data_IF_952730758390
#
_entry.id   IF_952730758390
#
_cell.length_a   1.000
_cell.length_b   1.000
_cell.length_c   1.000
_cell.angle_alpha   90.00
_cell.angle_beta   90.00
_cell.angle_gamma   90.00
#
_symmetry.space_group_name_H-M   'P 1'
#
loop_
_entity.id
_entity.type
_entity.pdbx_description
1 polymer ?
#
# COMPACT_ATOMS: atom_id res chain seq x y z
N UNK A 1 -39.52 -9.30 -44.58
CA UNK A 1 -40.03 -8.39 -43.56
C UNK A 1 -40.41 -8.91 -41.77
N UNK A 2 -39.83 -8.62 -41.12
CA UNK A 2 -38.63 -7.49 -40.69
C UNK A 2 -37.50 -8.27 -39.85
N UNK A 3 -36.17 -8.27 -40.23
CA UNK A 3 -34.85 -8.58 -39.48
C UNK A 3 -35.71 -7.63 -38.20
N UNK A 4 -35.24 -8.32 -37.01
CA UNK A 4 -35.02 -7.82 -35.80
C UNK A 4 -32.98 -8.00 -35.66
N UNK A 5 -32.71 -6.67 -35.59
CA UNK A 5 -31.37 -6.22 -35.35
C UNK A 5 -31.14 -6.74 -33.87
N UNK A 6 -30.95 -7.72 -33.43
CA UNK A 6 -30.45 -7.90 -32.27
C UNK A 6 -28.75 -7.62 -31.96
N UNK A 7 -28.23 -6.49 -31.77
CA UNK A 7 -27.08 -5.93 -31.61
C UNK A 7 -27.09 -5.75 -29.87
N UNK A 8 -26.16 -6.99 -29.61
CA UNK A 8 -25.54 -6.90 -28.73
C UNK A 8 -24.36 -5.77 -28.00
N UNK A 9 -25.11 -5.23 -26.81
CA UNK A 9 -24.44 -4.03 -26.56
C UNK A 9 -23.78 -4.28 -26.08
N UNK A 10 -22.29 -4.59 -26.44
CA UNK A 10 -20.71 -4.43 -25.65
C UNK A 10 -20.45 -3.99 -24.99
N UNK A 11 -20.24 -4.60 -23.64
CA UNK A 11 -19.95 -4.42 -21.90
C UNK A 11 -18.83 -2.99 -22.25
N UNK A 12 -18.80 -1.94 -21.69
CA UNK A 12 -17.88 -0.96 -22.03
C UNK A 12 -16.83 -1.29 -21.73
N UNK A 13 -15.79 -2.89 -21.07
CA UNK A 13 -14.93 -2.91 -20.76
C UNK A 13 -14.58 -3.51 -22.68
N UNK A 14 -15.51 -4.12 -23.18
CA UNK A 14 -14.99 -5.03 -24.70
C UNK A 14 -14.98 -3.62 -25.68
N UNK A 15 -15.57 -3.08 -24.83
CA UNK A 15 -15.59 -1.14 -25.92
C UNK A 15 -14.33 -0.56 -26.24
N UNK A 16 -13.75 -0.83 -24.73
CA UNK A 16 -12.21 -0.49 -24.88
C UNK A 16 -11.39 -1.58 -25.12
N UNK A 17 -11.45 -3.07 -24.80
CA UNK A 17 -10.70 -3.79 -25.48
C UNK A 17 -10.17 -3.88 -26.94
N UNK A 18 -11.60 -3.36 -27.50
CA UNK A 18 -11.40 -3.83 -28.90
C UNK A 18 -11.09 -2.18 -29.32
N UNK A 19 -10.92 -1.12 -28.93
CA UNK A 19 -9.92 -0.11 -29.07
C UNK A 19 -8.81 0.40 -28.99
N UNK A 20 -8.23 -0.46 -28.06
CA UNK A 20 -6.79 -0.90 -27.56
C UNK A 20 -6.14 -1.44 -28.79
N UNK A 21 -6.74 -3.04 -28.40
CA UNK A 21 -5.81 -4.25 -29.13
C UNK A 21 -6.43 -3.63 -30.76
N UNK A 22 -7.26 -3.03 -31.63
CA UNK A 22 -7.00 -2.54 -32.74
C UNK A 22 -6.09 -1.43 -33.19
N UNK A 23 -5.96 -0.37 -32.14
CA UNK A 23 -4.92 0.59 -32.01
C UNK A 23 -3.87 -0.33 -32.44
N UNK A 24 -3.67 -0.68 -31.52
CA UNK A 24 -1.88 -1.29 -31.30
C UNK A 24 -2.01 -2.55 -31.40
N UNK A 25 -2.23 -2.87 -32.62
CA UNK A 25 -2.08 -4.32 -33.74
C UNK A 25 -0.72 -5.05 -33.42
N UNK A 26 -0.51 -5.97 -33.14
CA UNK A 26 0.39 -6.52 -32.60
C UNK A 26 1.61 -6.29 -31.77
N UNK A 27 0.85 -5.24 -30.91
CA UNK A 27 1.68 -4.86 -29.91
C UNK A 27 0.97 -5.03 -28.35
N UNK A 28 0.12 -4.98 -28.72
CA UNK A 28 -0.82 -5.14 -27.24
C UNK A 28 -2.20 -6.37 -27.76
N UNK A 29 -1.79 -7.10 -26.64
CA UNK A 29 -3.13 -8.49 -26.56
C UNK A 29 -3.50 -8.55 -25.57
N UNK A 30 -4.90 -9.05 -25.49
CA UNK A 30 -5.77 -9.59 -24.41
C UNK A 30 -4.66 -10.80 -23.25
N UNK A 31 -4.32 -10.60 -22.34
CA UNK A 31 -4.26 -11.46 -21.32
C UNK A 31 -4.90 -13.06 -21.50
N UNK A 32 -4.60 -14.14 -22.43
CA UNK A 32 -5.65 -15.57 -22.22
C UNK A 32 -4.75 -16.15 -21.29
N UNK A 33 -4.14 -16.28 -20.34
CA UNK A 33 -4.31 -16.91 -19.28
C UNK A 33 -5.21 -17.14 -18.15
N UNK A 34 -5.58 -18.76 -17.93
CA UNK A 34 -6.57 -18.96 -17.11
C UNK A 34 -6.74 -18.06 -16.11
N UNK A 35 -7.79 -17.60 -15.63
CA UNK A 35 -7.73 -16.84 -14.48
C UNK A 35 -7.33 -15.45 -14.37
N UNK A 36 -6.46 -15.03 -15.41
CA UNK A 36 -6.15 -13.58 -15.49
C UNK A 36 -6.90 -12.87 -16.31
N UNK A 37 -7.23 -11.19 -15.80
CA UNK A 37 -7.38 -10.07 -16.50
C UNK A 37 -6.66 -9.21 -17.00
N UNK A 38 -7.04 -8.66 -18.15
CA UNK A 38 -5.82 -7.31 -18.68
C UNK A 38 -5.40 -7.65 -19.91
N UNK A 39 -4.52 -6.68 -20.26
CA UNK A 39 -3.86 -6.84 -21.40
C UNK A 39 -2.66 -6.75 -21.28
N UNK A 40 -1.62 -7.64 -22.18
CA UNK A 40 -0.27 -7.51 -22.25
C UNK A 40 -0.19 -6.94 -23.30
N UNK A 41 1.18 -6.26 -22.75
CA UNK A 41 1.91 -4.77 -23.88
C UNK A 41 3.23 -4.95 -24.09
N UNK A 42 3.90 -4.96 -25.51
CA UNK A 42 5.30 -4.17 -25.37
C UNK A 42 5.82 -3.63 -24.66
N UNK A 43 6.98 -3.75 -23.84
CA UNK A 43 7.45 -2.50 -23.39
C UNK A 43 7.34 -1.85 -24.15
N UNK A 44 7.68 -1.21 -25.18
CA UNK A 44 8.62 0.07 -25.51
C UNK A 44 6.86 0.99 -26.19
N UNK A 45 6.05 0.18 -25.87
CA UNK A 45 4.44 0.89 -26.32
C UNK A 45 3.78 1.12 -25.15
N UNK A 46 4.52 0.85 -23.58
CA UNK A 46 3.84 1.19 -23.21
C UNK A 46 3.29 2.70 -22.52
N UNK A 47 4.76 3.77 -22.56
CA UNK A 47 3.84 4.80 -22.33
C UNK A 47 2.96 5.46 -23.43
N UNK A 48 2.66 4.94 -24.58
CA UNK A 48 1.77 5.45 -25.76
C UNK A 48 0.39 4.71 -25.32
N UNK A 49 0.19 3.56 -25.13
CA UNK A 49 -0.54 2.53 -24.14
C UNK A 49 -1.51 3.87 -23.11
N UNK A 50 -0.71 4.24 -22.28
CA UNK A 50 -0.96 4.58 -20.71
C UNK A 50 -1.36 5.74 -21.23
N UNK A 51 -1.12 6.48 -22.39
CA UNK A 51 -1.51 8.17 -22.39
C UNK A 51 -2.41 8.10 -23.25
N UNK A 52 -2.96 7.08 -24.09
CA UNK A 52 -4.22 6.91 -24.69
C UNK A 52 -5.45 6.64 -23.26
N UNK A 53 -4.79 5.41 -22.42
CA UNK A 53 -5.69 4.75 -21.99
C UNK A 53 -6.24 6.50 -20.76
N UNK A 54 -5.50 7.35 -20.28
CA UNK A 54 -5.35 8.23 -19.42
C UNK A 54 -6.24 9.15 -19.80
N UNK A 55 -5.54 9.57 -21.11
CA UNK A 55 -6.18 11.43 -22.08
C UNK A 55 -7.60 10.71 -23.02
N UNK A 56 -7.90 9.66 -23.28
CA UNK A 56 -8.71 9.39 -24.19
C UNK A 56 -9.66 8.36 -23.80
N UNK A 57 -9.36 7.63 -22.89
CA UNK A 57 -10.29 6.61 -21.92
C UNK A 57 -10.80 6.51 -20.35
N UNK A 58 -9.81 7.74 -19.99
CA UNK A 58 -10.76 8.35 -18.99
C UNK A 58 -9.85 7.59 -17.51
N UNK A 59 -8.81 6.75 -17.54
CA UNK A 59 -8.12 6.03 -16.72
C UNK A 59 -7.02 6.92 -16.10
N UNK A 60 -7.77 8.16 -15.41
CA UNK A 60 -7.08 8.79 -14.72
C UNK A 60 -6.12 8.56 -13.44
N UNK A 61 -6.28 7.47 -13.02
CA UNK A 61 -5.46 7.00 -11.90
C UNK A 61 -4.96 5.76 -11.86
N UNK A 62 -3.64 5.79 -11.80
CA UNK A 62 -3.10 4.36 -11.54
C UNK A 62 -3.11 4.12 -9.72
N UNK A 63 -3.54 3.40 -10.02
CA UNK A 63 -3.67 2.44 -8.22
C UNK A 63 -2.38 1.89 -7.52
N UNK A 64 -1.94 0.92 -8.67
CA UNK A 64 -0.94 0.33 -8.12
C UNK A 64 0.16 -0.43 -9.19
N UNK A 65 1.54 -0.33 -9.16
CA UNK A 65 2.47 -0.91 -10.04
C UNK A 65 3.20 -2.10 -9.16
N UNK A 66 2.97 -3.32 -9.16
CA UNK A 66 3.51 -4.67 -8.73
C UNK A 66 4.41 -4.59 -10.09
N UNK A 67 5.55 -5.78 -9.06
CA UNK A 67 6.65 -6.72 -10.16
C UNK A 67 6.14 -8.35 -9.51
N UNK A 68 5.83 -9.26 -10.50
CA UNK A 68 6.31 -10.50 -10.47
C UNK A 68 6.54 -11.51 -10.97
N UNK A 69 7.38 -12.08 -10.41
CA UNK A 69 8.91 -13.20 -10.78
C UNK A 69 8.48 -14.38 -11.19
N UNK A 70 8.41 -14.64 -12.35
CA UNK A 70 8.15 -15.81 -12.83
C UNK A 70 9.42 -17.01 -13.30
N UNK A 71 10.14 -17.34 -12.42
CA UNK A 71 11.16 -18.07 -12.76
C UNK A 71 11.28 -18.86 -13.32
N UNK A 72 10.05 -19.80 -13.66
CA UNK A 72 9.99 -20.97 -14.29
C UNK A 72 9.65 -20.58 -16.20
N UNK A 73 8.86 -19.76 -16.63
CA UNK A 73 9.00 -19.12 -17.30
C UNK A 73 10.32 -17.86 -17.83
N UNK A 74 10.85 -17.99 -16.77
CA UNK A 74 12.55 -17.11 -17.35
C UNK A 74 12.31 -15.46 -17.85
N UNK A 75 10.88 -15.28 -16.81
CA UNK A 75 9.89 -13.21 -17.25
C UNK A 75 10.25 -12.76 -15.98
N UNK A 76 10.22 -11.21 -15.59
CA UNK A 76 9.33 -10.32 -14.45
C UNK A 76 8.28 -10.13 -15.20
N UNK A 77 6.84 -9.97 -14.82
CA UNK A 77 5.79 -9.16 -15.64
C UNK A 77 5.88 -8.05 -14.37
N UNK A 78 5.84 -6.92 -14.97
CA UNK A 78 5.08 -5.38 -14.46
C UNK A 78 3.92 -5.24 -14.70
N UNK A 79 2.72 -5.44 -13.76
CA UNK A 79 1.65 -5.27 -13.34
C UNK A 79 1.16 -3.86 -13.26
N UNK A 80 0.26 -3.14 -14.08
CA UNK A 80 0.20 -1.59 -13.93
C UNK A 80 -1.98 -1.72 -13.44
N UNK A 81 -2.17 -1.15 -12.94
CA UNK A 81 -3.76 -1.19 -12.38
C UNK A 81 -4.49 0.28 -12.67
N UNK A 82 -4.79 0.86 -13.54
CA UNK A 82 -5.58 1.95 -13.58
C UNK A 82 -7.10 1.52 -13.59
N UNK A 83 -7.36 2.95 -12.91
CA UNK A 83 -8.94 3.20 -12.61
C UNK A 83 -9.20 4.46 -13.15
N UNK A 84 -10.75 4.17 -13.18
CA UNK A 84 -11.25 6.04 -13.43
C UNK A 84 -11.54 6.44 -11.69
N UNK A 85 -11.31 7.47 -11.96
CA UNK A 85 -12.36 8.41 -10.77
C UNK A 85 -13.53 8.66 -10.69
N UNK A 86 -14.42 8.79 -11.91
CA UNK A 86 -15.88 8.60 -11.95
C UNK A 86 -16.27 7.37 -12.02
N UNK A 87 -15.62 6.29 -11.60
CA UNK A 87 -16.20 4.89 -11.12
C UNK A 87 -16.55 3.99 -12.53
N UNK A 88 -16.24 2.74 -12.15
CA UNK A 88 -15.87 1.60 -13.14
C UNK A 88 -15.46 0.98 -12.88
N UNK A 89 -15.06 -0.58 -13.90
CA UNK A 89 -14.65 -1.65 -13.82
C UNK A 89 -12.65 -1.05 -13.88
N UNK A 90 -11.98 -1.36 -13.47
CA UNK A 90 -10.56 -1.47 -13.45
C UNK A 90 -10.02 -1.66 -14.65
N UNK A 91 -8.93 -1.22 -15.26
CA UNK A 91 -8.15 -1.86 -16.22
C UNK A 91 -6.46 -2.47 -15.82
N UNK A 92 -6.07 -3.31 -15.72
CA UNK A 92 -4.94 -4.40 -15.60
C UNK A 92 -3.85 -4.45 -16.76
N UNK A 93 -2.85 -3.60 -16.89
CA UNK A 93 -1.55 -3.43 -18.16
C UNK A 93 -0.64 -4.21 -17.84
N UNK A 94 0.14 -5.18 -18.48
CA UNK A 94 0.85 -5.98 -17.93
C UNK A 94 2.12 -5.76 -19.00
N UNK A 95 3.50 -5.93 -18.65
CA UNK A 95 4.22 -6.27 -19.61
C UNK A 95 5.42 -7.32 -19.02
N UNK A 96 5.91 -8.23 -19.94
CA UNK A 96 6.46 -9.31 -19.76
C UNK A 96 8.31 -8.85 -20.15
N UNK A 97 8.84 -8.97 -19.26
CA UNK A 97 10.50 -8.47 -19.50
C UNK A 97 11.79 -9.50 -19.69
N UNK A 98 12.46 -9.92 -20.24
CA UNK A 98 13.34 -10.41 -19.44
C UNK A 98 13.80 -11.03 -17.94
N UNK A 99 13.80 -11.87 -17.44
CA UNK A 99 14.18 -11.82 -16.08
C UNK A 99 16.03 -11.63 -15.85
N UNK A 100 16.91 -11.69 -16.78
CA UNK A 100 17.99 -10.94 -16.70
C UNK A 100 18.34 -9.77 -16.36
N UNK A 101 18.27 -8.89 -17.29
CA UNK A 101 18.19 -7.84 -17.85
C UNK A 101 16.15 -7.19 -18.17
N UNK A 102 15.75 -6.98 -16.98
CA UNK A 102 14.49 -6.26 -16.84
C UNK A 102 14.18 -4.85 -16.87
N UNK A 103 14.56 -3.97 -18.32
CA UNK A 103 14.03 -3.01 -18.29
C UNK A 103 12.35 -2.72 -19.22
N UNK A 104 11.89 -1.67 -19.09
CA UNK A 104 10.58 -1.09 -18.92
C UNK A 104 11.11 0.57 -19.58
N UNK A 105 10.12 0.99 -20.41
CA UNK A 105 10.30 2.81 -19.89
C UNK A 105 9.06 3.30 -18.71
N UNK A 106 9.43 4.58 -18.24
CA UNK A 106 8.82 4.55 -16.72
C UNK A 106 7.18 5.70 -17.46
N UNK A 107 6.32 5.48 -16.46
CA UNK A 107 5.79 5.49 -16.59
C UNK A 107 5.15 7.22 -15.63
N UNK A 108 5.84 7.83 -15.18
CA UNK A 108 5.81 9.12 -14.39
C UNK A 108 6.12 10.52 -14.73
N UNK A 109 6.34 10.34 -16.16
CA UNK A 109 6.14 11.82 -17.13
C UNK A 109 4.38 11.43 -17.84
N UNK A 110 3.52 10.67 -17.29
CA UNK A 110 2.08 10.68 -17.27
C UNK A 110 1.03 10.40 -16.40
N UNK A 111 1.90 9.08 -15.05
CA UNK A 111 1.56 9.35 -13.89
C UNK A 111 2.39 9.45 -12.70
N UNK A 112 2.10 10.84 -12.57
CA UNK A 112 3.80 10.72 -11.14
C UNK A 112 3.37 10.01 -9.79
N UNK A 113 1.92 9.63 -10.11
CA UNK A 113 2.03 8.47 -8.79
C UNK A 113 2.57 7.33 -8.88
N UNK A 114 3.23 7.02 -10.25
CA UNK A 114 4.19 5.73 -10.33
C UNK A 114 5.47 5.66 -9.72
N UNK A 115 6.23 7.16 -9.25
CA UNK A 115 7.32 7.05 -8.82
C UNK A 115 7.61 6.29 -8.21
N UNK A 116 6.90 6.05 -6.47
CA UNK A 116 7.10 5.24 -5.48
C UNK A 116 7.43 3.80 -6.19
N UNK A 117 5.88 3.38 -6.87
CA UNK A 117 5.79 2.43 -6.80
C UNK A 117 6.72 1.17 -7.78
N UNK A 118 7.02 2.50 -8.99
CA UNK A 118 8.13 1.57 -9.91
C UNK A 118 9.61 1.71 -8.97
N UNK A 119 9.91 2.55 -8.12
CA UNK A 119 11.00 2.42 -7.32
C UNK A 119 10.85 1.57 -6.60
N UNK A 120 10.01 1.00 -6.15
CA UNK A 120 9.60 -0.23 -4.80
C UNK A 120 9.49 -1.45 -5.68
N UNK A 121 9.33 -1.38 -7.20
CA UNK A 121 9.65 -2.45 -8.39
C UNK A 121 10.98 -2.51 -8.55
N UNK A 122 12.06 -1.61 -8.66
CA UNK A 122 13.23 -1.51 -8.92
C UNK A 122 13.73 -2.19 -7.72
N UNK A 123 13.62 -1.71 -6.57
CA UNK A 123 14.49 -2.02 -5.50
C UNK A 123 13.75 -3.64 -4.82
N UNK A 124 13.08 -4.10 -5.17
CA UNK A 124 11.95 -5.78 -4.71
C UNK A 124 12.25 -6.79 -5.96
N UNK A 125 12.43 -6.50 -7.47
CA UNK A 125 12.74 -7.01 -8.22
C UNK A 125 13.84 -6.52 -9.56
N UNK A 126 14.56 -5.50 -9.21
CA UNK A 126 15.28 -5.03 -10.25
C UNK A 126 15.29 -4.64 -11.51
N UNK A 127 13.93 -4.53 -11.50
CA UNK A 127 13.56 -4.16 -12.95
C UNK A 127 13.47 -2.66 -13.25
N UNK A 128 14.40 -2.45 -14.30
CA UNK A 128 15.16 -0.67 -14.51
C UNK A 128 13.96 -0.24 -15.36
N UNK A 129 13.90 1.16 -15.01
CA UNK A 129 12.85 2.24 -15.36
C UNK A 129 13.51 3.29 -16.14
N UNK A 130 13.40 3.22 -17.46
CA UNK A 130 14.20 3.44 -18.25
C UNK A 130 13.75 5.72 -18.51
N UNK A 131 14.43 6.13 -18.13
CA UNK A 131 13.44 8.07 -18.11
C UNK A 131 12.75 7.90 -16.78
N UNK A 132 12.89 7.38 -15.60
CA UNK A 132 12.48 7.44 -14.54
C UNK A 132 13.80 8.73 -13.38
N UNK A 133 13.06 9.36 -13.22
CA UNK A 133 13.54 10.71 -12.81
C UNK A 133 14.35 10.62 -11.46
N UNK A 134 14.36 9.33 -10.48
CA UNK A 134 14.87 9.21 -9.52
C UNK A 134 14.80 7.98 -9.18
N UNK A 135 15.48 7.17 -9.96
CA UNK A 135 15.75 5.43 -9.67
C UNK A 135 16.38 5.15 -8.62
N UNK A 136 16.17 4.97 -7.73
CA UNK A 136 16.83 4.21 -6.55
C UNK A 136 15.86 3.37 -5.14
N UNK A 137 16.81 3.10 -4.70
CA UNK A 137 16.20 1.75 -3.58
C UNK A 137 15.03 2.88 -2.49
N UNK A 138 14.01 2.77 -2.25
CA UNK A 138 12.71 3.44 -1.56
C UNK A 138 12.42 2.32 -0.05
N UNK A 139 12.90 0.93 0.18
CA UNK A 139 12.78 0.33 1.08
C UNK A 139 13.93 -0.28 1.64
N UNK A 140 14.67 -0.70 0.72
CA UNK A 140 16.67 -1.35 1.14
C UNK A 140 17.35 0.35 1.66
N UNK A 141 18.17 -0.43 2.68
CA UNK A 141 19.55 0.22 2.16
C UNK A 141 20.30 0.25 0.96
N UNK A 142 21.00 1.51 0.92
CA UNK A 142 21.32 1.71 -0.55
C UNK A 142 22.61 0.90 -1.36
N UNK A 143 23.38 0.07 -0.07
CA UNK A 143 24.50 -1.23 -0.22
C UNK A 143 23.45 -2.54 -0.27
N UNK A 144 22.44 -2.78 -0.14
CA UNK A 144 21.57 -4.12 -0.58
C UNK A 144 22.12 -4.83 -0.80
N UNK A 145 22.53 -6.12 -1.37
CA UNK A 145 22.54 -7.17 -1.95
C UNK A 145 21.93 -7.67 -2.53
N UNK A 146 21.41 -7.51 -4.12
CA UNK A 146 20.02 -8.24 -4.80
C UNK A 146 19.06 -7.56 -4.63
N UNK A 147 17.58 -8.45 -4.96
CA UNK A 147 16.51 -7.97 -5.19
C UNK A 147 15.48 -8.94 -3.97
N UNK A 148 14.79 -9.10 -2.94
CA UNK A 148 14.21 -9.62 -2.38
C UNK A 148 13.37 -10.61 -2.13
N UNK A 149 12.20 -9.66 -3.77
CA UNK A 149 11.27 -10.61 -4.14
C UNK A 149 11.39 -11.30 -5.04
N UNK A 150 12.79 -11.53 -5.57
CA UNK A 150 12.99 -12.75 -7.04
C UNK A 150 13.14 -13.82 -5.91
N UNK A 151 12.44 -14.38 -6.89
CA UNK A 151 12.30 -16.15 -6.12
C UNK A 151 13.56 -16.78 -5.29
N UNK A 152 14.50 -16.69 -6.52
CA UNK A 152 15.77 -16.96 -6.37
C UNK A 152 16.76 -16.33 -5.65
N UNK A 153 16.17 -15.15 -4.83
CA UNK A 153 17.11 -14.10 -4.02
C UNK A 153 16.52 -15.27 -2.65
N UNK A 154 18.07 -15.53 -1.94
CA UNK A 154 18.23 -16.11 -0.65
C UNK A 154 18.97 -15.01 0.46
N UNK A 155 18.01 -14.96 1.87
CA UNK A 155 18.18 -14.12 2.53
C UNK A 155 19.29 -14.62 3.46
N UNK A 156 19.91 -14.50 4.74
CA UNK A 156 21.62 -14.27 5.02
C UNK A 156 21.43 -16.02 5.83
N UNK A 157 20.33 -16.30 6.27
CA UNK A 157 19.81 -17.46 7.20
C UNK A 157 18.97 -18.39 6.15
N UNK A 158 18.80 -18.54 5.20
CA UNK A 158 18.11 -18.92 4.52
C UNK A 158 18.35 -20.37 4.39
N UNK A 159 17.91 -21.20 5.05
CA UNK A 159 18.11 -22.48 5.22
C UNK A 159 16.29 -23.87 4.12
N UNK A 160 15.90 -23.35 3.99
CA UNK A 160 14.80 -23.92 2.81
C UNK A 160 13.58 -23.29 1.97
N UNK A 161 13.22 -23.68 1.41
CA UNK A 161 12.26 -22.68 0.70
C UNK A 161 11.00 -21.93 1.23
N UNK A 162 10.21 -23.19 1.98
CA UNK A 162 8.97 -23.38 2.49
C UNK A 162 9.53 -23.81 4.38
N UNK A 163 9.29 -23.09 4.95
CA UNK A 163 9.70 -23.34 6.83
C UNK A 163 8.29 -23.13 7.82
N UNK A 164 7.21 -24.17 8.01
CA UNK A 164 6.65 -24.26 9.02
C UNK A 164 7.12 -24.00 10.55
N UNK A 165 8.40 -25.09 10.19
CA UNK A 165 9.02 -25.10 11.70
C UNK A 165 10.31 -25.33 11.57
N UNK A 166 10.82 -24.98 12.60
CA UNK A 166 12.25 -24.96 12.56
C UNK A 166 12.77 -26.72 13.18
N UNK A 167 14.52 -26.90 12.64
CA UNK A 167 14.84 -28.01 13.08
C UNK A 167 15.76 -28.63 13.87
N UNK A 168 14.55 -28.15 14.84
CA UNK A 168 15.26 -28.17 16.69
C UNK A 168 14.26 -29.31 17.94
N UNK A 169 13.69 -30.28 16.61
CA UNK A 169 13.02 -31.60 17.24
C UNK A 169 13.63 -32.94 17.09
N UNK A 170 14.22 -33.73 18.22
CA UNK A 170 13.83 -33.39 19.52
C UNK A 170 14.88 -32.80 19.82
N UNK A 171 16.02 -32.49 19.19
CA UNK A 171 17.76 -32.26 20.05
C UNK A 171 18.49 -31.41 20.60
N UNK A 172 17.54 -30.57 20.86
CA UNK A 172 17.27 -29.13 21.66
C UNK A 172 18.74 -28.34 21.99
N UNK A 173 19.73 -28.33 21.33
CA UNK A 173 21.07 -27.45 21.68
C UNK A 173 21.53 -26.38 20.67
N UNK A 174 21.03 -25.43 21.55
CA UNK A 174 21.18 -24.24 20.57
C UNK A 174 22.48 -23.54 20.45
N UNK A 175 22.82 -23.54 18.94
CA UNK A 175 24.00 -23.39 18.26
C UNK A 175 23.25 -21.52 17.49
N UNK A 176 23.23 -20.41 18.10
CA UNK A 176 22.78 -19.75 17.14
C UNK A 176 23.76 -19.26 15.96
N UNK A 177 23.45 -19.17 14.72
CA UNK A 177 24.23 -18.96 13.35
C UNK A 177 24.85 -17.77 14.12
N UNK A 178 24.34 -16.90 14.31
CA UNK A 178 24.95 -15.55 14.85
C UNK A 178 26.63 -16.14 15.83
N UNK A 179 26.27 -17.17 16.62
CA UNK A 179 27.66 -17.72 17.02
C UNK A 179 28.94 -18.26 16.64
N UNK A 180 28.23 -18.68 15.01
CA UNK A 180 29.21 -19.11 14.11
C UNK A 180 29.83 -17.73 12.91
N UNK A 181 28.80 -16.73 12.85
CA UNK A 181 29.43 -15.37 12.32
C UNK A 181 30.40 -14.80 13.29
N UNK A 182 31.52 -14.37 12.77
CA UNK A 182 32.78 -14.05 13.09
C UNK A 182 32.24 -12.23 13.45
N UNK A 183 31.20 -12.27 12.27
CA UNK A 183 30.64 -10.20 12.41
C UNK A 183 29.32 -10.50 12.79
N UNK A 184 28.62 -11.83 13.10
CA UNK A 184 27.57 -11.27 14.32
C UNK A 184 26.08 -10.37 14.07
N UNK A 185 25.83 -10.09 12.88
CA UNK A 185 25.02 -9.35 12.00
C UNK A 185 23.96 -9.73 10.77
N UNK A 186 22.36 -9.49 10.96
CA UNK A 186 21.61 -9.99 10.41
C UNK A 186 21.99 -9.50 8.86
N UNK A 187 22.92 -9.09 8.06
CA UNK A 187 23.29 -8.20 6.94
C UNK A 187 24.12 -9.18 5.64
N UNK A 188 23.68 -9.32 5.05
CA UNK A 188 24.73 -9.81 3.33
C UNK A 188 25.22 -8.32 2.99
N UNK A 189 26.35 -8.51 2.71
CA UNK A 189 26.95 -7.40 2.08
C UNK A 189 27.49 -8.26 0.69
N UNK A 190 27.98 -7.34 -0.45
CA UNK A 190 28.57 -8.13 -1.51
C UNK A 190 29.68 -8.39 -1.51
N UNK A 191 30.55 -9.46 -2.82
CA UNK A 191 31.50 -9.84 -2.56
C UNK A 191 32.49 -9.17 -2.40
N UNK A 192 33.55 -9.04 -1.57
CA UNK A 192 34.27 -7.88 -2.15
C UNK A 192 34.35 -6.36 -1.16
N UNK A 193 33.07 -6.32 -0.25
CA UNK A 193 32.77 -5.34 0.47
C UNK A 193 33.81 -4.98 1.57
N UNK A 194 34.42 -3.41 1.64
CA UNK A 194 34.71 -3.11 3.10
C UNK A 194 34.51 -2.08 3.97
N UNK A 195 33.65 -2.75 4.80
CA UNK A 195 33.21 -1.47 5.65
C UNK A 195 33.80 -0.33 5.90
N UNK A 196 34.98 -0.39 6.30
CA UNK A 196 36.35 0.44 6.48
C UNK A 196 36.30 1.61 5.46
N UNK A 197 36.18 1.17 4.13
CA UNK A 197 36.46 2.12 2.78
C UNK A 197 34.95 2.14 2.36
N UNK A 198 34.01 1.65 2.81
CA UNK A 198 32.50 2.12 2.67
C UNK A 198 32.55 3.59 3.10
N UNK A 199 32.43 4.55 2.18
CA UNK A 199 31.55 5.67 2.78
C UNK A 199 30.09 5.27 1.97
N UNK A 200 28.93 5.12 3.01
CA UNK A 200 27.67 5.29 2.83
C UNK A 200 27.52 6.29 1.21
N UNK A 201 26.73 6.06 0.38
CA UNK A 201 25.93 7.72 -0.52
C UNK A 201 25.12 8.20 0.49
N UNK A 202 25.95 9.09 0.78
CA UNK A 202 25.23 10.15 2.17
C UNK A 202 24.09 10.69 1.06
N UNK A 203 23.18 11.48 1.72
CA UNK A 203 21.84 11.76 1.04
C UNK A 203 21.96 12.97 0.43
N UNK A 204 23.22 13.19 -0.42
CA UNK A 204 24.26 14.12 -1.24
C UNK A 204 23.43 13.87 -2.48
N UNK A 205 22.91 12.60 -3.06
CA UNK A 205 21.98 12.80 -4.26
C UNK A 205 20.53 13.33 -4.03
N UNK A 206 20.05 13.17 -2.50
CA UNK A 206 18.84 13.48 -2.01
C UNK A 206 18.87 15.29 -2.32
N UNK A 207 19.97 15.68 -2.07
CA UNK A 207 20.11 16.96 -1.85
C UNK A 207 20.17 17.90 -2.94
N UNK A 208 21.18 17.12 -3.81
CA UNK A 208 21.10 17.78 -5.50
C UNK A 208 20.03 18.09 -6.40
N UNK A 209 19.43 16.92 -6.00
CA UNK A 209 18.19 16.78 -7.16
C UNK A 209 17.01 18.17 -6.46
N UNK A 210 17.07 18.37 -5.34
CA UNK A 210 16.68 18.91 -4.59
C UNK A 210 16.99 20.94 -4.99
N UNK A 211 17.85 20.75 -4.90
CA UNK A 211 18.93 21.79 -5.52
C UNK A 211 18.82 22.11 -6.83
N UNK A 212 18.66 21.61 -7.86
CA UNK A 212 18.63 21.67 -9.17
C UNK A 212 17.06 21.94 -9.88
N UNK A 213 16.43 22.10 -8.87
CA UNK A 213 14.61 22.52 -9.96
C UNK A 213 14.51 24.02 -8.65
N UNK A 214 15.62 24.66 -7.59
CA UNK A 214 15.28 26.00 -7.37
C UNK A 214 16.11 27.03 -8.48
N UNK A 215 16.99 26.56 -9.06
CA UNK A 215 17.56 27.38 -9.85
C UNK A 215 17.12 28.07 -11.22
N UNK A 216 15.68 27.77 -11.43
CA UNK A 216 15.14 27.81 -13.02
C UNK A 216 14.55 29.68 -12.40
N UNK A 217 15.76 30.38 -13.00
CA UNK A 217 14.92 31.62 -13.94
C UNK A 217 14.30 32.61 -13.30
N UNK A 218 14.70 33.04 -11.63
CA UNK A 218 14.03 34.27 -11.02
C UNK A 218 15.20 35.22 -11.32
N UNK A 219 15.08 36.61 -11.87
CA UNK A 219 15.93 37.77 -11.87
C UNK A 219 16.18 38.53 -11.03
N UNK A 220 15.93 37.87 -9.38
CA UNK A 220 16.53 38.08 -8.11
C UNK A 220 16.66 36.45 -7.68
N UNK A 221 17.59 36.74 -6.88
CA UNK A 221 18.64 35.28 -6.04
C UNK A 221 18.09 35.53 -4.79
N UNK A 222 16.70 35.02 -3.98
CA UNK A 222 16.22 34.23 -3.14
C UNK A 222 17.20 33.19 -2.97
N UNK A 223 17.48 33.19 -1.38
CA UNK A 223 18.27 32.28 -0.58
C UNK A 223 17.40 31.00 -0.30
N UNK A 224 17.37 30.00 -1.00
CA UNK A 224 16.44 28.77 -1.14
C UNK A 224 17.42 27.77 0.24
N UNK A 225 16.36 27.08 0.97
CA UNK A 225 16.94 26.61 2.04
C UNK A 225 16.42 25.12 2.00
N UNK A 226 17.24 23.91 2.36
CA UNK A 226 16.56 23.00 2.53
C UNK A 226 16.51 22.42 3.78
N UNK A 227 15.58 21.57 4.27
CA UNK A 227 14.79 21.68 5.51
C UNK A 227 14.38 20.24 5.40
N UNK A 228 14.85 19.10 6.53
CA UNK A 228 14.55 17.96 7.04
C UNK A 228 13.65 17.81 7.61
N UNK A 229 12.25 17.44 7.85
CA UNK A 229 11.55 17.26 8.80
C UNK A 229 11.34 16.15 9.10
N UNK A 230 11.08 15.76 10.24
CA UNK A 230 11.61 13.88 10.72
C UNK A 230 12.97 13.33 10.87
N UNK A 231 12.96 11.93 10.70
CA UNK A 231 12.03 10.55 11.35
C UNK A 231 11.40 11.31 12.18
N UNK A 232 11.90 12.20 13.09
CA UNK A 232 11.05 12.15 14.95
C UNK A 232 10.06 13.50 14.68
N UNK A 233 8.91 13.22 14.56
CA UNK A 233 8.16 14.92 14.48
C UNK A 233 6.86 14.30 14.94
N UNK A 234 6.74 15.44 15.82
CA UNK A 234 5.06 14.64 16.16
C UNK A 234 4.08 14.93 15.11
N UNK A 235 4.11 15.81 14.02
CA UNK A 235 3.46 15.68 12.83
C UNK A 235 3.55 14.43 11.57
N UNK A 236 4.69 13.92 11.91
CA UNK A 236 4.79 12.56 11.11
C UNK A 236 4.03 11.02 10.97
N UNK A 237 3.14 11.34 12.33
CA UNK A 237 2.60 10.26 12.58
C UNK A 237 2.99 9.24 12.95
N UNK A 238 4.18 8.45 12.98
CA UNK A 238 5.35 7.62 12.87
C UNK A 238 6.46 7.77 12.22
N UNK A 239 7.64 7.06 11.87
CA UNK A 239 8.25 7.54 11.38
C UNK A 239 8.67 7.57 9.51
N UNK A 240 8.95 8.58 9.58
CA UNK A 240 8.12 9.37 8.31
C UNK A 240 9.17 10.99 8.11
N UNK A 241 9.85 10.87 6.87
CA UNK A 241 11.05 12.15 6.41
C UNK A 241 10.80 12.64 5.27
N UNK A 242 10.72 13.63 5.55
CA UNK A 242 10.59 14.45 4.12
C UNK A 242 11.78 15.65 4.04
N UNK A 243 12.38 15.95 3.04
CA UNK A 243 13.53 16.72 2.80
C UNK A 243 12.54 17.53 2.24
N UNK A 244 12.49 18.86 2.44
CA UNK A 244 11.52 20.05 1.80
C UNK A 244 12.57 21.14 1.39
N UNK A 245 12.83 21.48 0.02
CA UNK A 245 12.69 22.83 -0.83
C UNK A 245 11.96 23.87 -0.12
N UNK A 246 12.41 25.15 0.43
CA UNK A 246 11.58 26.24 0.75
C UNK A 246 12.46 27.71 -0.38
N UNK A 247 11.71 28.25 -1.18
CA UNK A 247 11.59 30.12 -0.90
C UNK A 247 10.89 30.86 0.04
N UNK A 248 11.30 31.01 1.21
CA UNK A 248 10.95 32.16 1.86
C UNK A 248 10.17 30.96 2.80
N UNK A 249 8.88 31.05 2.52
CA UNK A 249 7.47 30.09 3.32
C UNK A 249 7.23 29.15 2.23
N UNK A 250 7.90 29.26 0.69
CA UNK A 250 6.84 28.78 -0.50
C UNK A 250 7.70 27.21 -0.39
N UNK A 251 6.94 26.28 -0.61
CA UNK A 251 7.34 24.98 -0.97
C UNK A 251 7.72 25.03 -2.32
N UNK A 252 8.94 24.44 -2.86
CA UNK A 252 9.76 25.14 -4.25
C UNK A 252 9.64 23.12 -4.79
N UNK A 253 10.04 22.23 -3.67
CA UNK A 253 10.30 20.96 -3.78
C UNK A 253 10.19 19.86 -2.75
N UNK A 254 9.90 19.04 -2.84
CA UNK A 254 9.66 18.02 -1.76
C UNK A 254 9.67 16.38 -2.02
N UNK A 255 11.07 15.71 -1.36
CA UNK A 255 11.34 14.91 -1.74
C UNK A 255 10.62 14.02 -0.05
N UNK A 256 9.77 12.56 -0.23
CA UNK A 256 9.91 11.78 1.08
C UNK A 256 10.80 10.96 1.24
N UNK A 257 11.69 10.63 2.45
CA UNK A 257 11.92 9.51 2.52
C UNK A 257 11.16 8.19 2.83
N UNK A 258 11.16 6.87 2.07
CA UNK A 258 10.07 5.97 2.93
C UNK A 258 11.09 4.86 3.17
N UNK A 259 10.62 3.80 2.72
CA UNK A 259 11.58 2.18 4.19
C UNK A 259 11.51 2.19 6.16
N UNK A 260 11.65 2.93 6.60
CA UNK A 260 12.01 3.20 7.73
C UNK A 260 11.21 2.54 8.76
N UNK A 261 9.90 1.73 8.31
CA UNK A 261 9.21 1.16 8.61
C UNK A 261 8.63 -0.27 7.83
N UNK A 262 10.05 -0.74 6.46
CA UNK A 262 9.66 -1.42 6.14
C UNK A 262 10.32 -2.85 6.66
N UNK A 263 9.17 -3.77 6.60
CA UNK A 263 9.35 -5.35 7.25
C UNK A 263 9.73 -6.60 6.72
N UNK A 264 9.14 -6.14 5.50
CA UNK A 264 9.31 -7.61 4.08
C UNK A 264 8.27 -8.15 4.41
N UNK A 265 7.12 -7.71 4.72
CA UNK A 265 6.11 -8.62 4.77
C UNK A 265 5.63 -9.69 3.95
N UNK A 266 6.01 -9.17 2.70
CA UNK A 266 5.53 -10.10 1.44
C UNK A 266 6.66 -11.04 1.44
N UNK A 267 7.99 -11.02 2.23
CA UNK A 267 8.99 -12.15 1.78
C UNK A 267 8.60 -12.65 3.06
N UNK A 268 8.12 -12.63 3.70
CA UNK A 268 7.73 -13.33 4.97
C UNK A 268 6.51 -14.01 4.95
N UNK A 269 5.59 -13.86 3.99
CA UNK A 269 4.61 -14.21 3.60
C UNK A 269 4.71 -15.55 2.47
N UNK A 270 6.28 -15.15 1.68
CA UNK A 270 6.05 -16.64 0.66
C UNK A 270 6.55 -17.69 1.66
N UNK A 271 6.96 -17.43 2.74
CA UNK A 271 7.62 -18.89 3.49
C UNK A 271 6.62 -19.19 4.11
N UNK A 272 5.56 -18.45 4.71
CA UNK A 272 4.57 -18.81 5.46
C UNK A 272 3.33 -19.90 4.91
N UNK A 273 2.65 -20.72 5.44
CA UNK A 273 1.13 -20.62 5.04
C UNK A 273 0.09 -19.56 4.85
N UNK A 274 -0.83 -19.96 4.21
CA UNK A 274 -1.92 -18.73 4.11
C UNK A 274 -2.09 -18.19 5.72
N UNK A 275 -2.72 -19.36 6.39
CA UNK A 275 -3.55 -19.06 8.19
C UNK A 275 -1.88 -18.55 8.52
N UNK A 276 -0.36 -18.69 8.59
CA UNK A 276 0.19 -18.40 9.54
C UNK A 276 0.55 -16.53 8.66
N UNK A 277 -0.10 -16.08 8.09
CA UNK A 277 -0.12 -14.92 6.97
C UNK A 277 -1.46 -14.18 7.42
N UNK A 278 -2.19 -14.33 8.34
CA UNK A 278 -3.49 -13.53 9.03
C UNK A 278 -3.01 -12.48 9.62
N UNK A 279 -2.32 -13.16 11.15
CA UNK A 279 -1.56 -11.96 12.41
C UNK A 279 -0.86 -11.10 11.67
N UNK A 280 0.05 -10.99 10.01
CA UNK A 280 0.66 -10.26 10.02
C UNK A 280 0.02 -8.76 9.05
N UNK A 281 -1.07 -9.33 8.44
CA UNK A 281 -2.31 -8.80 7.45
C UNK A 281 -3.30 -7.39 8.55
N UNK A 282 -2.68 -8.03 10.01
CA UNK A 282 -3.50 -7.09 10.95
C UNK A 282 -2.35 -5.96 11.22
N UNK A 283 -1.34 -6.06 10.73
CA UNK A 283 0.07 -5.21 11.12
C UNK A 283 0.37 -4.24 10.00
N UNK A 284 -0.59 -4.42 8.78
CA UNK A 284 -0.34 -3.43 7.53
C UNK A 284 -0.70 -1.61 7.96
N UNK A 285 -2.21 -2.11 8.35
CA UNK A 285 -2.66 -0.55 9.03
C UNK A 285 -2.79 -1.20 10.18
N UNK A 286 -2.57 -1.02 10.92
CA UNK A 286 -2.43 -0.94 12.56
C UNK A 286 -3.57 -0.74 13.02
N UNK A 287 -4.15 0.05 12.90
CA UNK A 287 -5.83 0.47 13.08
C UNK A 287 -6.53 -0.05 12.73
N UNK A 288 -6.49 -0.27 11.20
CA UNK A 288 -7.93 -1.72 10.21
C UNK A 288 -7.76 -3.18 10.17
N UNK A 289 -7.43 -3.68 11.44
CA UNK A 289 -6.96 -5.28 11.37
C UNK A 289 -7.77 -5.88 10.55
N UNK A 290 -9.24 -5.85 11.45
CA UNK A 290 -10.38 -6.52 11.13
C UNK A 290 -10.49 -6.22 9.54
N UNK A 291 -10.33 -5.31 8.82
CA UNK A 291 -10.92 -4.84 7.33
C UNK A 291 -9.70 -5.35 6.81
N UNK A 292 -8.03 -5.76 7.31
CA UNK A 292 -7.24 -5.90 6.21
C UNK A 292 -7.56 -7.31 6.46
N UNK A 293 -7.46 -8.07 7.59
CA UNK A 293 -7.95 -9.52 7.73
C UNK A 293 -9.00 -10.24 6.90
N UNK A 294 -10.16 -8.80 6.31
CA UNK A 294 -11.25 -9.22 6.01
C UNK A 294 -10.70 -9.37 4.10
N UNK A 295 -10.11 -8.61 4.03
CA UNK A 295 -9.44 -8.41 2.47
C UNK A 295 -9.15 -9.98 2.25
N UNK A 296 -8.13 -9.95 2.73
CA UNK A 296 -6.83 -11.24 2.70
C UNK A 296 -7.64 -12.39 2.86
N UNK A 297 -8.78 -12.55 4.15
CA UNK A 297 -10.13 -13.85 4.28
C UNK A 297 -10.82 -13.88 2.10
N UNK A 298 -10.88 -12.94 1.86
CA UNK A 298 -12.26 -13.03 0.67
C UNK A 298 -11.36 -12.90 -0.92
N UNK A 299 -9.76 -12.59 -0.64
CA UNK A 299 -8.31 -13.41 -1.36
C UNK A 299 -8.97 -14.63 -1.90
N UNK A 300 -8.30 -15.46 -0.59
CA UNK A 300 -8.09 -16.77 -0.14
C UNK A 300 -9.28 -17.30 -0.36
N UNK A 301 -10.50 -17.25 0.02
CA UNK A 301 -11.73 -18.00 -0.10
C UNK A 301 -12.17 -17.61 -1.67
N UNK A 302 -11.83 -16.92 -2.25
CA UNK A 302 -12.71 -16.62 -4.02
C UNK A 302 -11.26 -17.67 -4.75
N UNK A 303 -9.66 -17.75 -4.10
CA UNK A 303 -9.23 -19.12 -4.62
C UNK A 303 -9.63 -20.43 -4.31
N UNK A 304 -9.95 -20.73 -3.08
CA UNK A 304 -10.66 -21.95 -3.10
C UNK A 304 -11.99 -22.14 -3.39
N UNK A 305 -12.61 -21.04 -3.91
CA UNK A 305 -14.45 -21.35 -4.04
C UNK A 305 -14.97 -22.25 -2.88
N UNK A 306 -15.00 -21.64 -2.10
CA UNK A 306 -15.38 -21.82 -0.73
C UNK A 306 -17.00 -20.38 0.38
N UNK A 307 -17.89 -20.82 -0.09
CA UNK A 307 -19.02 -20.00 0.62
C UNK A 307 -19.02 -19.89 2.10
N UNK A 308 -18.81 -18.60 2.49
CA UNK A 308 -18.93 -18.57 4.14
C UNK A 308 -20.39 -18.40 4.60
N UNK A 309 -20.52 -18.92 5.86
CA UNK A 309 -22.09 -18.94 6.41
C UNK A 309 -22.37 -17.29 6.47
N UNK A 310 -23.78 -17.17 5.80
CA UNK A 310 -24.54 -15.80 6.01
C UNK A 310 -24.39 -15.35 6.98
N UNK A 311 -24.78 -15.89 8.46
CA UNK A 311 -24.10 -15.10 9.88
C UNK A 311 -23.04 -13.92 9.93
N UNK A 312 -21.93 -15.18 9.42
CA UNK A 312 -20.38 -14.68 9.28
C UNK A 312 -20.26 -13.53 8.10
N UNK A 313 -20.89 -14.17 7.45
CA UNK A 313 -20.66 -12.34 6.20
C UNK A 313 -21.25 -11.21 7.02
N UNK A 314 -22.69 -11.53 7.49
CA UNK A 314 -23.41 -10.16 7.94
C UNK A 314 -22.36 -9.50 9.09
N UNK A 315 -21.82 -10.49 10.05
CA UNK A 315 -20.92 -10.20 11.53
C UNK A 315 -19.30 -9.49 10.77
N UNK A 316 -18.81 -10.39 9.75
CA UNK A 316 -17.98 -9.77 8.99
C UNK A 316 -18.04 -8.00 8.51
N UNK A 317 -19.14 -7.79 7.90
CA UNK A 317 -19.24 -6.00 7.06
C UNK A 317 -19.57 -5.49 8.54
N UNK A 318 -20.25 -5.86 9.36
CA UNK A 318 -20.24 -5.14 10.56
C UNK A 318 -19.11 -4.61 11.70
N UNK A 319 -17.94 -5.80 12.08
CA UNK A 319 -16.74 -5.62 12.52
C UNK A 319 -15.96 -4.79 11.39
N UNK A 320 -15.85 -4.74 9.73
CA UNK A 320 -15.21 -3.65 8.73
C UNK A 320 -15.57 -2.26 9.09
N UNK A 321 -17.25 -2.32 9.09
CA UNK A 321 -17.93 -0.80 9.14
C UNK A 321 -17.71 -0.03 10.56
N UNK A 322 -17.63 -0.90 11.52
CA UNK A 322 -17.04 -0.39 13.13
C UNK A 322 -15.84 -0.16 12.91
N UNK A 323 -14.91 -0.80 12.15
CA UNK A 323 -13.10 -0.40 12.17
C UNK A 323 -13.36 0.99 11.01
N UNK A 324 -13.83 0.79 10.11
CA UNK A 324 -13.96 2.37 8.92
C UNK A 324 -14.24 3.71 10.14
N UNK A 325 -15.10 3.18 10.53
CA UNK A 325 -15.84 4.46 12.04
C UNK A 325 -14.43 4.51 12.78
N UNK A 326 -14.21 3.23 13.38
CA UNK A 326 -12.69 3.83 14.52
C UNK A 326 -11.76 4.43 13.76
N UNK A 327 -11.42 4.22 12.46
CA UNK A 327 -10.44 4.88 11.71
C UNK A 327 -10.46 6.21 11.25
N UNK A 328 -12.11 6.86 10.75
CA UNK A 328 -11.76 7.98 10.44
C UNK A 328 -12.15 9.04 11.45
N UNK A 329 -12.80 8.32 13.03
CA UNK A 329 -12.94 9.10 14.07
C UNK A 329 -11.12 9.75 14.26
N UNK A 330 -10.28 8.20 14.02
CA UNK A 330 -8.93 8.79 14.72
C UNK A 330 -8.35 9.68 13.86
N UNK A 331 -8.99 9.47 12.41
CA UNK A 331 -8.02 10.60 11.10
C UNK A 331 -8.61 12.13 11.93
N UNK A 332 -10.05 12.21 11.97
CA UNK A 332 -10.74 13.43 12.19
C UNK A 332 -9.88 13.78 13.85
N UNK A 333 -9.93 13.37 14.81
CA UNK A 333 -9.01 14.07 16.17
C UNK A 333 -7.60 13.96 15.61
N UNK A 334 -6.85 13.49 15.08
CA UNK A 334 -5.66 13.78 15.07
C UNK A 334 -5.42 14.86 13.85
N UNK A 335 -6.45 15.22 12.90
CA UNK A 335 -6.15 16.12 11.54
C UNK A 335 -6.37 17.54 12.71
N UNK A 336 -7.12 18.03 13.78
CA UNK A 336 -7.30 18.62 14.19
C UNK A 336 -6.13 18.80 15.26
N UNK A 337 -5.90 18.10 16.02
CA UNK A 337 -4.73 18.03 17.15
C UNK A 337 -3.75 19.05 15.92
N UNK A 338 -3.24 18.68 15.21
CA UNK A 338 -2.23 18.98 13.87
C UNK A 338 -2.64 19.93 13.43
N UNK A 339 -3.50 20.32 13.05
CA UNK A 339 -4.21 22.23 13.03
C UNK A 339 -4.02 23.17 14.29
N UNK A 340 -4.01 22.18 15.18
CA UNK A 340 -3.92 23.32 16.38
C UNK A 340 -4.71 23.02 18.05
N UNK A 341 -5.60 22.39 17.44
CA UNK A 341 -6.74 22.24 17.91
C UNK A 341 -6.35 21.23 19.49
N UNK A 342 -5.85 21.63 20.36
CA UNK A 342 -4.56 21.14 21.26
C UNK A 342 -5.79 19.84 22.27
N UNK A 343 -5.52 18.23 21.51
CA UNK A 343 -5.99 17.19 22.11
C UNK A 343 -8.00 16.77 22.97
N UNK A 344 -7.94 18.03 22.22
CA UNK A 344 -9.64 17.97 22.85
C UNK A 344 -10.94 17.18 21.79
N UNK A 345 -10.80 17.27 20.60
CA UNK A 345 -11.07 16.22 19.67
C UNK A 345 -10.37 15.17 19.62
N UNK A 346 -9.58 15.07 19.89
CA UNK A 346 -8.83 13.87 19.56
C UNK A 346 -9.30 12.90 20.72
N UNK A 347 -9.55 13.71 22.10
CA UNK A 347 -10.02 12.75 23.00
C UNK A 347 -11.65 12.54 23.13
N UNK A 348 -12.08 13.59 22.33
CA UNK A 348 -13.24 13.00 22.57
C UNK A 348 -13.85 11.87 21.14
N UNK A 349 -13.02 11.49 20.12
CA UNK A 349 -12.62 10.54 19.21
C UNK A 349 -12.65 9.36 19.90
N UNK A 350 -11.49 9.35 21.05
CA UNK A 350 -10.72 8.79 21.59
C UNK A 350 -12.18 7.58 22.48
N UNK A 351 -13.05 8.85 22.83
CA UNK A 351 -13.63 7.83 23.88
C UNK A 351 -15.12 7.06 23.06
N UNK A 352 -15.54 7.77 21.88
CA UNK A 352 -16.32 6.52 21.35
C UNK A 352 -15.47 5.76 20.41
N UNK A 353 -14.45 5.99 20.23
CA UNK A 353 -13.14 4.40 19.55
C UNK A 353 -13.39 3.57 20.36
N UNK A 354 -12.94 4.26 21.77
CA UNK A 354 -12.84 3.03 22.88
C UNK A 354 -14.34 1.93 23.39
N UNK A 355 -15.38 2.67 22.47
CA UNK A 355 -16.43 1.61 22.88
C UNK A 355 -16.89 0.50 21.58
N UNK A 356 -15.91 1.07 20.24
CA UNK A 356 -16.12 0.12 19.46
C UNK A 356 -14.68 -0.92 19.74
N UNK A 357 -14.18 -0.52 20.51
CA UNK A 357 -12.91 -1.46 20.64
C UNK A 357 -12.83 -2.35 22.04
N UNK A 358 -14.32 -2.24 22.65
CA UNK A 358 -14.39 -3.24 23.68
C UNK A 358 -15.43 -4.27 23.09
N UNK A 359 -15.98 -3.93 21.88
CA UNK A 359 -16.27 -4.91 20.99
C UNK A 359 -15.38 -6.02 20.65
N UNK A 360 -14.31 -5.04 19.79
CA UNK A 360 -13.19 -5.91 19.08
C UNK A 360 -12.53 -6.75 20.70
N UNK A 361 -12.53 -5.86 21.57
CA UNK A 361 -11.84 -7.23 23.06
C UNK A 361 -12.68 -8.50 23.23
N UNK A 362 -14.31 -8.26 23.16
CA UNK A 362 -15.19 -9.55 23.71
C UNK A 362 -14.96 -10.15 22.97
N UNK A 363 -15.19 -10.06 21.79
CA UNK A 363 -15.26 -11.02 20.18
C UNK A 363 -14.34 -11.68 20.50
N UNK A 364 -12.78 -10.90 19.76
CA UNK A 364 -11.46 -11.29 19.22
C UNK A 364 -10.18 -11.62 20.73
N UNK A 365 -10.82 -10.98 21.44
CA UNK A 365 -9.81 -11.13 22.73
C UNK A 365 -8.41 -9.85 22.43
N UNK A 366 -8.42 -8.95 21.66
CA UNK A 366 -7.61 -8.40 21.79
C UNK A 366 -8.45 -6.81 20.87
N UNK A 367 -7.97 -5.78 21.55
CA UNK A 367 -8.22 -4.21 20.96
C UNK A 367 -7.94 -3.69 19.79
N UNK A 368 -6.66 -4.31 18.96
CA UNK A 368 -5.93 -3.96 18.05
C UNK A 368 -5.40 -5.33 16.78
N UNK A 369 -4.91 -5.88 17.53
CA UNK A 369 -4.47 -7.14 16.69
C UNK A 369 -5.22 -8.19 16.70
N UNK A 370 -6.38 -8.32 16.14
CA UNK A 370 -8.03 -8.89 16.74
C UNK A 370 -7.55 -10.07 16.06
N UNK A 371 -7.23 -10.17 14.67
CA UNK A 371 -7.12 -12.05 14.15
C UNK A 371 -8.41 -12.72 14.19
N UNK A 372 -9.25 -12.40 14.19
CA UNK A 372 -10.94 -12.34 14.21
C UNK A 372 -11.22 -12.89 12.93
N UNK A 373 -11.11 -12.79 11.58
CA UNK A 373 -11.05 -12.99 10.53
C UNK A 373 -10.41 -14.35 10.09
N UNK A 374 -11.41 -15.45 9.30
CA UNK A 374 -10.82 -16.42 9.40
C UNK A 374 -11.37 -17.17 7.89
N UNK A 375 -10.19 -17.60 7.15
CA UNK A 375 -11.03 -18.64 6.04
C UNK A 375 -12.35 -19.02 6.51
N UNK A 376 -13.29 -19.38 5.24
CA UNK A 376 -14.77 -20.01 5.59
C UNK A 376 -15.39 -19.03 6.52
N UNK A 377 -14.76 -18.08 7.21
CA UNK A 377 -15.95 -17.43 8.32
C UNK A 377 -15.15 -16.30 9.39
N UNK A 378 -15.51 -16.75 10.82
CA UNK A 378 -14.71 -16.15 11.71
C UNK A 378 -14.00 -17.30 12.72
N UNK A 379 -13.19 -16.53 13.33
CA UNK A 379 -12.54 -17.22 15.01
C UNK A 379 -13.94 -17.75 15.89
N UNK A 380 -14.53 -16.72 16.03
CA UNK A 380 -16.11 -16.85 16.99
C UNK A 380 -17.31 -15.91 16.93
N UNK A 381 -18.06 -16.76 17.34
CA UNK A 381 -19.36 -15.81 17.28
C UNK A 381 -19.22 -14.88 18.74
N UNK A 382 -20.39 -13.73 18.64
CA UNK A 382 -20.38 -12.95 19.85
C UNK A 382 -20.36 -13.45 20.91
N UNK A 383 -19.91 -12.72 22.20
CA UNK A 383 -19.84 -13.62 23.49
C UNK A 383 -21.19 -12.73 23.92
N UNK A 384 -22.47 -13.61 24.69
CA UNK A 384 -23.46 -13.22 25.26
C UNK A 384 -23.89 -11.99 26.04
N UNK A 385 -22.93 -11.38 26.35
CA UNK A 385 -22.85 -10.20 27.20
C UNK A 385 -21.61 -9.60 26.92
N UNK A 386 -21.43 -8.48 26.62
CA UNK A 386 -20.67 -7.23 26.86
C UNK A 386 -20.99 -6.11 27.94
N UNK A 387 -20.48 -5.57 28.86
CA UNK A 387 -20.36 -4.54 29.82
C UNK A 387 -21.37 -5.09 30.70
N UNK A 388 -22.15 -6.42 30.85
CA UNK A 388 -23.11 -6.84 31.80
C UNK A 388 -24.73 -7.48 30.93
N UNK A 389 -24.48 -6.53 29.68
CA UNK A 389 -25.77 -6.23 28.61
C UNK A 389 -25.50 -7.36 27.57
N UNK A 390 -26.66 -7.66 27.04
CA UNK A 390 -27.05 -8.61 25.92
C UNK A 390 -25.76 -7.70 24.52
N UNK A 391 -24.95 -8.28 23.79
CA UNK A 391 -24.52 -8.10 23.04
C UNK A 391 -24.51 -7.45 21.86
N UNK A 392 -25.51 -7.85 21.11
CA UNK A 392 -26.51 -7.62 20.21
C UNK A 392 -27.37 -6.14 20.73
N UNK A 393 -27.42 -6.20 21.29
CA UNK A 393 -28.19 -4.76 22.10
C UNK A 393 -27.34 -4.03 22.03
N UNK A 394 -25.73 -4.63 23.29
CA UNK A 394 -25.14 -2.95 22.91
C UNK A 394 -24.90 -2.32 21.33
N UNK A 395 -24.51 -3.25 20.47
CA UNK A 395 -23.95 -3.05 19.44
C UNK A 395 -24.79 -2.33 18.65
N UNK A 396 -26.31 -2.21 18.69
CA UNK A 396 -27.33 -1.74 18.27
C UNK A 396 -27.61 -0.56 18.82
N UNK A 397 -27.71 -0.83 20.36
CA UNK A 397 -27.43 1.30 21.01
C UNK A 397 -25.85 1.55 20.60
N UNK A 398 -25.06 1.14 20.22
CA UNK A 398 -23.89 1.77 19.90
C UNK A 398 -24.02 3.03 18.74
N UNK A 399 -24.44 1.72 17.40
CA UNK A 399 -24.68 2.28 16.41
C UNK A 399 -25.60 3.34 15.76
N UNK A 400 -26.80 2.84 16.64
CA UNK A 400 -28.29 3.47 16.27
C UNK A 400 -28.25 5.30 17.42
N UNK A 401 -27.37 4.65 18.07
CA UNK A 401 -27.53 6.08 19.39
C UNK A 401 -26.12 6.55 20.03
N UNK A 402 -25.13 6.31 20.23
CA UNK A 402 -23.79 6.73 20.64
C UNK A 402 -23.14 6.90 19.93
N UNK A 403 -22.64 6.52 18.45
CA UNK A 403 -21.74 6.88 17.30
C UNK A 403 -22.83 8.03 16.94
N UNK A 404 -23.67 8.00 16.58
CA UNK A 404 -24.52 9.32 15.88
C UNK A 404 -24.44 10.38 16.50
N UNK A 405 -24.23 10.12 17.76
CA UNK A 405 -24.37 11.66 18.81
C UNK A 405 -22.86 12.32 19.06
N UNK A 406 -22.12 11.14 18.78
CA UNK A 406 -20.20 11.63 19.26
C UNK A 406 -19.92 11.93 17.67
N UNK A 407 -20.22 11.71 16.67
CA UNK A 407 -20.40 12.40 15.14
C UNK A 407 -21.11 13.89 15.22
N UNK A 408 -22.14 13.87 15.77
CA UNK A 408 -22.72 15.20 15.63
C UNK A 408 -21.51 16.29 16.29
N UNK A 409 -21.86 15.57 17.42
CA UNK A 409 -20.60 16.39 18.83
C UNK A 409 -19.01 16.99 17.85
N UNK A 410 -18.14 16.06 17.17
CA UNK A 410 -17.64 16.44 16.76
C UNK A 410 -17.79 17.50 15.43
N UNK A 411 -19.18 17.21 14.58
CA UNK A 411 -18.95 17.84 13.04
C UNK A 411 -19.43 19.05 13.66
N UNK A 412 -20.16 19.69 15.16
CA UNK A 412 -20.61 20.54 15.51
C UNK A 412 -19.34 21.46 16.00
N UNK A 413 -18.10 21.03 16.21
CA UNK A 413 -16.43 21.73 16.56
C UNK A 413 -16.18 22.27 14.98
N UNK A 414 -16.46 21.57 13.43
CA UNK A 414 -15.74 21.54 12.93
C UNK A 414 -16.37 21.97 11.74
N UNK A 415 -17.41 21.71 11.10
CA UNK A 415 -17.85 21.86 9.65
C UNK A 415 -17.87 23.82 9.54
N UNK A 416 -18.42 23.66 10.44
CA UNK A 416 -18.69 25.61 10.36
C UNK A 416 -17.58 26.35 11.18
N UNK A 417 -16.34 25.41 11.74
CA UNK A 417 -15.62 26.35 12.16
C UNK A 417 -14.47 26.93 11.14
N UNK A 418 -14.65 28.40 11.28
CA UNK A 418 -13.67 29.37 10.77
C UNK A 418 -12.38 28.90 10.53
N UNK A 419 -11.77 28.63 11.35
CA UNK A 419 -9.86 28.37 11.74
C UNK A 419 -9.97 26.55 10.64
N UNK A 420 -10.50 26.14 11.17
CA UNK A 420 -10.94 24.65 10.18
C UNK A 420 -10.71 25.39 8.63
N UNK A 421 -11.69 25.52 8.21
CA UNK A 421 -12.03 26.32 6.91
C UNK A 421 -10.96 26.95 6.37
N UNK A 422 -10.25 28.29 6.80
CA UNK A 422 -9.69 28.78 6.78
C UNK A 422 -7.89 28.17 6.46
N UNK A 423 -7.71 26.88 7.04
CA UNK A 423 -6.65 26.27 6.75
C UNK A 423 -6.71 24.93 5.67
N UNK A 424 -8.02 24.71 5.56
CA UNK A 424 -8.02 23.54 4.71
C UNK A 424 -8.61 23.92 2.91
N UNK A 425 -9.35 24.82 3.36
CA UNK A 425 -10.25 25.57 1.97
C UNK A 425 -8.97 25.91 0.77
N UNK A 426 -8.67 24.94 -0.24
CA UNK A 426 -7.59 25.42 -1.33
C UNK A 426 -6.26 24.91 -0.55
N UNK A 427 -6.07 23.76 0.31
CA UNK A 427 -4.83 23.16 0.11
C UNK A 427 -5.25 22.11 -0.18
N UNK A 428 -4.36 21.30 -1.38
CA UNK A 428 -4.17 19.96 -1.75
C UNK A 428 -5.09 19.50 -2.71
N UNK A 429 -5.26 20.70 -3.68
CA UNK A 429 -6.30 20.87 -4.51
C UNK A 429 -5.79 19.75 -5.54
N UNK A 430 -6.03 18.52 -6.37
CA UNK A 430 -5.99 17.81 -7.39
C UNK A 430 -7.00 18.14 -8.00
N UNK A 431 -6.34 17.99 -9.79
CA UNK A 431 -6.86 18.89 -10.74
C UNK A 431 -7.81 17.78 -11.64
N UNK A 432 -8.89 17.77 -11.22
CA UNK A 432 -10.11 17.23 -11.76
C UNK A 432 -10.02 16.34 -13.43
#
# INVERSE_FOLDING_TARGET
>A
MSDKDSSVALSANEVVSNSIVARFDGEVHSDTREGYEGYVVNANMLPEVASVLKDELGYDYLSSVTGVDYIEENHIEVVYHADQTTGGKGINIKVQLDRENPVVPTLVPIYPGADFQEREVFDMYGVQFDGHPNLRRILMWDGFHGYPLRKDWKEAYYEEDVKPFDSRWPGGDVKRSEADNPYGKNVSYPPGFDINNWAPETDDSLYENLQKTTSNGKSLHTDSIVVNIGPQHPSTHGVFRMVVALDGETITDLQPVMGYLHRNHEKIGERNTFLQNMPYTDRLDYLCSMSNNFGYALAVEKLMGVDVPERAQYIRVLMAELTRISNHMWAIGFLLNDLGAFQTPALYAIRARELILDVFEATAGSRMMCNYMRFGGLARDFPDKLRGEDTVQFITDLVENRLPKAIDELDHFLTENEIVRSRCIGVGSSST
#
